data_IF_469220941602
#
_entry.id   IF_469220941602
#
_cell.length_a   1.000
_cell.length_b   1.000
_cell.length_c   1.000
_cell.angle_alpha   90.00
_cell.angle_beta   90.00
_cell.angle_gamma   90.00
#
_symmetry.space_group_name_H-M   'P 1'
#
loop_
_entity.id
_entity.type
_entity.pdbx_description
1 polymer ?
#
# COMPACT_ATOMS: atom_id res chain seq x y z
N UNK A 1 13.41 13.14 -9.50
CA UNK A 1 12.63 13.37 -11.09
C UNK A 1 12.38 14.49 -10.93
N UNK A 2 12.97 14.83 -11.89
CA UNK A 2 12.60 16.26 -13.02
C UNK A 2 11.35 16.08 -13.32
N UNK A 3 10.69 17.23 -13.62
CA UNK A 3 9.07 17.84 -14.13
C UNK A 3 8.00 16.98 -14.24
N UNK A 4 8.27 16.65 -12.55
CA UNK A 4 7.49 15.19 -12.00
C UNK A 4 6.34 15.37 -12.12
N UNK A 5 5.30 16.59 -12.28
CA UNK A 5 4.02 16.96 -12.79
C UNK A 5 3.80 17.04 -14.11
N UNK A 6 4.72 17.54 -14.69
CA UNK A 6 4.61 17.38 -16.49
C UNK A 6 4.49 15.72 -16.66
N UNK A 7 5.43 15.37 -16.01
CA UNK A 7 5.79 13.24 -16.39
C UNK A 7 4.14 12.66 -16.02
N UNK A 8 3.53 13.21 -14.76
CA UNK A 8 2.36 12.59 -14.44
C UNK A 8 1.13 13.42 -15.10
N UNK A 9 1.20 14.43 -15.60
CA UNK A 9 0.25 14.51 -16.04
C UNK A 9 0.63 13.75 -17.60
N UNK A 10 1.07 13.75 -18.36
CA UNK A 10 1.75 12.56 -19.60
C UNK A 10 0.59 11.76 -19.15
N UNK A 11 1.25 10.68 -18.23
CA UNK A 11 0.92 9.32 -17.54
C UNK A 11 -0.72 9.56 -17.64
N UNK A 12 -0.92 10.33 -16.96
CA UNK A 12 -2.76 10.45 -16.72
C UNK A 12 -3.57 10.95 -18.12
N UNK A 13 -2.97 11.80 -18.96
CA UNK A 13 -3.35 11.64 -19.88
C UNK A 13 -3.17 10.48 -20.57
N UNK A 14 -2.23 9.65 -21.04
CA UNK A 14 -2.64 8.06 -21.33
C UNK A 14 -3.22 7.39 -20.98
N UNK A 15 -3.51 6.75 -19.52
CA UNK A 15 -4.39 6.66 -19.11
C UNK A 15 -6.12 6.96 -19.13
N UNK A 16 -5.83 8.48 -19.35
CA UNK A 16 -7.10 8.92 -20.01
C UNK A 16 -7.75 8.21 -21.40
N UNK A 17 -7.07 8.14 -21.70
CA UNK A 17 -7.11 8.25 -23.43
C UNK A 17 -7.64 6.23 -24.07
N UNK A 18 -6.76 5.81 -22.89
CA UNK A 18 -6.98 4.33 -23.05
C UNK A 18 -8.32 3.92 -21.80
N UNK A 19 -8.48 4.45 -21.48
CA UNK A 19 -9.76 3.72 -19.47
C UNK A 19 -11.17 4.74 -19.93
N UNK A 20 -12.02 4.16 -19.69
CA UNK A 20 -13.06 4.78 -19.80
C UNK A 20 -13.40 5.51 -18.27
N UNK A 21 -13.29 4.13 -17.47
CA UNK A 21 -13.48 4.80 -16.40
C UNK A 21 -12.99 5.49 -15.43
N UNK A 22 -13.95 6.44 -14.27
CA UNK A 22 -12.60 7.44 -13.62
C UNK A 22 -12.87 7.30 -11.92
N UNK A 23 -12.09 5.82 -11.26
CA UNK A 23 -12.98 6.13 -10.46
C UNK A 23 -12.39 6.81 -9.16
N UNK A 24 -12.84 7.27 -7.94
CA UNK A 24 -12.03 8.00 -7.19
C UNK A 24 -11.65 6.74 -6.12
N UNK A 25 -11.67 5.60 -6.15
CA UNK A 25 -10.90 4.81 -5.37
C UNK A 25 -10.04 4.33 -6.07
N UNK A 26 -8.91 4.10 -5.27
CA UNK A 26 -7.61 2.72 -5.68
C UNK A 26 -7.68 2.11 -4.65
N UNK A 27 -6.77 1.03 -4.85
CA UNK A 27 -6.24 0.16 -4.14
C UNK A 27 -4.56 -0.60 -4.57
N UNK A 28 -3.85 -0.61 -4.30
CA UNK A 28 -2.70 -1.24 -4.36
C UNK A 28 -2.48 -2.75 -3.58
N UNK A 29 -2.41 -3.41 -4.54
CA UNK A 29 -1.98 -5.30 -4.23
C UNK A 29 -1.01 -5.17 -3.95
N UNK A 30 -0.67 -5.75 -2.35
CA UNK A 30 0.68 -6.13 -1.94
C UNK A 30 1.06 -7.82 -1.98
N UNK A 31 2.03 -8.29 -1.88
CA UNK A 31 2.30 -9.73 -2.49
C UNK A 31 1.93 -10.74 -1.95
N UNK A 32 0.78 -11.66 -2.47
CA UNK A 32 -0.11 -12.53 -1.83
C UNK A 32 -1.59 -11.97 -1.89
N UNK A 33 -1.61 -10.74 -2.35
CA UNK A 33 -2.97 -10.17 -2.17
C UNK A 33 -3.44 -9.90 -3.10
N UNK A 34 -3.36 -10.60 -4.35
CA UNK A 34 -3.89 -10.09 -5.91
C UNK A 34 -5.47 -10.71 -6.15
N UNK A 35 -5.86 -11.40 -5.06
CA UNK A 35 -7.22 -12.24 -5.44
C UNK A 35 -8.59 -10.81 -5.16
N UNK A 36 -8.19 -10.07 -4.93
CA UNK A 36 -9.09 -9.01 -4.68
C UNK A 36 -9.70 -8.86 -6.13
N UNK A 37 -8.98 -8.33 -7.26
CA UNK A 37 -9.35 -7.95 -8.47
C UNK A 37 -10.20 -9.22 -9.42
N UNK A 38 -10.38 -10.30 -8.77
CA UNK A 38 -11.29 -11.31 -9.23
C UNK A 38 -12.77 -11.29 -9.12
N UNK A 39 -12.79 -10.03 -8.17
CA UNK A 39 -14.25 -10.17 -8.36
C UNK A 39 -15.14 -8.92 -8.80
N UNK A 40 -13.69 -8.12 -9.78
CA UNK A 40 -14.08 -7.42 -10.11
C UNK A 40 -14.58 -7.33 -11.78
N UNK A 41 -15.70 -6.46 -12.19
CA UNK A 41 -16.26 -6.68 -13.50
C UNK A 41 -15.86 -5.21 -14.25
N UNK A 42 -16.56 -5.50 -15.34
CA UNK A 42 -16.11 -4.39 -16.38
C UNK A 42 -14.89 -4.24 -16.47
N UNK A 43 -13.66 -5.00 -16.71
CA UNK A 43 -12.36 -4.49 -16.44
C UNK A 43 -11.75 -3.98 -17.30
N UNK A 44 -10.71 -3.14 -17.37
CA UNK A 44 -9.83 -2.13 -18.25
C UNK A 44 -8.47 -2.34 -17.56
N UNK A 45 -7.73 -2.91 -18.63
CA UNK A 45 -6.03 -3.59 -18.22
C UNK A 45 -4.91 -2.23 -19.11
N UNK A 46 -4.00 -1.62 -18.16
CA UNK A 46 -2.99 -1.16 -18.93
C UNK A 46 -1.69 -1.67 -18.31
N UNK A 47 -0.67 -2.47 -18.96
CA UNK A 47 0.48 -2.83 -17.88
C UNK A 47 1.35 -1.62 -17.69
N UNK A 48 1.77 -1.40 -16.59
CA UNK A 48 2.73 -0.39 -16.68
C UNK A 48 4.20 0.09 -17.51
N UNK A 49 4.41 -0.76 -18.02
CA UNK A 49 5.26 -0.40 -18.95
C UNK A 49 5.07 0.37 -20.53
N UNK A 50 3.40 0.08 -20.82
CA UNK A 50 2.95 0.60 -21.87
C UNK A 50 2.63 2.39 -21.51
N UNK A 51 2.40 2.94 -19.93
CA UNK A 51 2.17 3.66 -19.66
C UNK A 51 3.48 5.13 -19.58
N UNK A 52 3.48 5.64 -20.14
CA UNK A 52 4.25 6.53 -20.42
C UNK A 52 5.23 6.88 -18.73
N UNK A 53 6.44 6.85 -18.71
CA UNK A 53 7.32 7.38 -17.72
C UNK A 53 6.97 6.55 -16.08
N UNK A 54 6.10 5.48 -16.35
CA UNK A 54 5.68 4.57 -15.28
C UNK A 54 6.98 3.64 -14.80
N UNK A 55 7.61 3.28 -13.63
CA UNK A 55 8.46 2.59 -13.67
C UNK A 55 8.00 0.91 -14.11
N UNK A 56 8.84 0.04 -13.87
CA UNK A 56 8.62 -1.49 -14.24
C UNK A 56 9.18 -2.40 -13.04
N UNK A 57 8.19 -3.13 -12.77
CA UNK A 57 7.93 -3.84 -11.21
C UNK A 57 9.17 -5.02 -11.74
N UNK A 58 9.77 -5.10 -11.09
CA UNK A 58 10.22 -6.58 -11.14
C UNK A 58 10.31 -7.27 -10.03
N UNK A 59 9.73 -7.27 -8.93
CA UNK A 59 9.15 -7.85 -7.75
C UNK A 59 8.50 -9.74 -8.30
N UNK A 60 8.98 -10.78 -8.15
CA UNK A 60 8.25 -11.78 -8.45
C UNK A 60 6.60 -11.76 -7.82
N UNK A 61 5.54 -12.30 -8.65
CA UNK A 61 4.45 -12.10 -8.28
C UNK A 61 3.65 -11.26 -8.43
N UNK A 62 4.40 -10.01 -8.90
CA UNK A 62 3.71 -8.04 -8.84
C UNK A 62 3.26 -8.74 -10.77
N UNK A 63 1.97 -8.72 -11.11
CA UNK A 63 1.45 -8.79 -12.24
C UNK A 63 2.32 -6.90 -13.23
N UNK A 64 1.90 -6.28 -12.37
CA UNK A 64 2.71 -4.98 -13.27
C UNK A 64 1.58 -4.46 -14.15
N UNK A 65 0.63 -3.92 -13.16
CA UNK A 65 -0.81 -3.22 -14.38
C UNK A 65 -1.70 -2.56 -13.60
N UNK A 66 -1.95 -1.44 -14.04
CA UNK A 66 -2.58 -0.85 -13.81
C UNK A 66 -4.23 -1.28 -13.99
N UNK A 67 -5.67 -1.67 -13.49
CA UNK A 67 -6.50 -2.27 -13.62
C UNK A 67 -7.26 -1.36 -12.69
N UNK A 68 -8.61 -1.01 -14.06
CA UNK A 68 -9.62 -0.09 -13.56
C UNK A 68 -11.08 -1.08 -13.73
N UNK A 69 -12.11 -1.26 -12.85
CA UNK A 69 -12.86 -2.00 -13.28
C UNK A 69 -14.38 -1.71 -11.79
N UNK A 70 -15.24 -2.32 -11.50
CA UNK A 70 -15.91 -2.33 -10.85
C UNK A 70 -16.07 -3.20 -9.72
N UNK A 71 -16.27 -3.07 -8.71
CA UNK A 71 -16.28 -3.73 -7.08
C UNK A 71 -17.48 -3.52 -6.66
N UNK A 72 -18.85 -4.19 -7.13
CA UNK A 72 -19.81 -4.27 -7.09
C UNK A 72 -20.40 -2.44 -7.62
N UNK A 73 -21.05 -1.53 -6.67
CA UNK A 73 -21.50 -0.34 -7.95
C UNK A 73 -20.26 0.81 -8.12
N UNK A 74 -18.83 0.56 -7.12
CA UNK A 74 -18.29 1.27 -7.07
C UNK A 74 -16.99 1.02 -8.22
N UNK A 75 -16.31 1.91 -9.41
CA UNK A 75 -15.64 1.77 -9.67
C UNK A 75 -14.00 2.01 -8.91
N UNK A 76 -13.01 1.22 -9.14
CA UNK A 76 -11.62 0.95 -8.44
C UNK A 76 -10.67 0.84 -9.34
N UNK A 77 -9.61 1.58 -9.55
CA UNK A 77 -8.49 1.34 -9.60
C UNK A 77 -7.77 0.55 -8.84
N UNK A 78 -6.93 -0.88 -9.42
CA UNK A 78 -6.04 -1.81 -9.02
C UNK A 78 -5.01 -1.58 -9.37
N UNK A 79 -3.71 -1.45 -8.68
CA UNK A 79 -2.36 -1.36 -8.58
C UNK A 79 -2.42 -2.79 -8.38
N UNK A 80 -1.90 -3.23 -9.40
CA UNK A 80 -1.69 -5.74 -9.06
C UNK A 80 0.12 -5.26 -9.68
N UNK A 81 0.04 -4.80 -7.91
CA UNK A 81 1.94 -4.64 -7.79
C UNK A 81 2.38 -3.06 -7.65
N UNK A 82 3.42 -3.27 -6.95
CA UNK A 82 4.23 -1.98 -6.22
C UNK A 82 5.20 -1.49 -6.44
N UNK A 83 6.01 -0.99 -6.44
CA UNK A 83 7.42 -0.44 -6.09
C UNK A 83 8.39 -0.26 -5.22
N UNK A 84 9.58 -0.99 -5.14
CA UNK A 84 10.25 -0.95 -3.87
C UNK A 84 11.16 -0.44 -3.69
N UNK A 85 12.32 0.83 -3.24
CA UNK A 85 12.95 1.04 -2.72
C UNK A 85 13.73 0.22 -2.68
N UNK A 86 14.14 -0.91 -2.70
CA UNK A 86 15.05 -1.93 -2.37
C UNK A 86 15.35 -2.38 -3.89
N UNK A 87 14.32 -2.31 -5.06
CA UNK A 87 14.48 -2.54 -6.32
C UNK A 87 15.21 -1.34 -7.10
N UNK A 88 16.10 -0.48 -6.42
CA UNK A 88 17.23 0.71 -7.19
C UNK A 88 16.40 2.06 -7.46
N UNK A 89 15.08 1.99 -7.04
CA UNK A 89 14.48 2.83 -7.50
C UNK A 89 14.56 4.32 -6.49
N UNK A 90 14.32 5.76 -6.89
CA UNK A 90 14.48 6.50 -6.13
C UNK A 90 13.06 6.24 -5.36
N UNK A 91 13.12 7.19 -4.18
CA UNK A 91 11.51 7.47 -3.45
C UNK A 91 10.25 7.94 -4.62
N UNK A 92 10.93 9.28 -5.12
CA UNK A 92 10.06 9.67 -6.17
C UNK A 92 9.32 8.74 -7.35
N UNK A 93 10.40 7.76 -7.62
CA UNK A 93 9.94 6.55 -8.93
C UNK A 93 9.14 5.26 -7.84
N UNK A 94 9.12 5.01 -6.98
CA UNK A 94 8.28 5.08 -5.68
C UNK A 94 7.10 4.91 -5.92
N UNK A 95 7.33 5.92 -5.13
CA UNK A 95 5.70 6.84 -4.95
C UNK A 95 4.94 8.01 -6.36
N UNK A 96 5.70 7.33 -8.07
CA UNK A 96 5.25 8.27 -8.84
C UNK A 96 3.46 7.94 -9.65
N UNK A 97 3.15 6.49 -9.44
CA UNK A 97 2.12 6.04 -9.44
C UNK A 97 1.04 6.89 -8.94
N UNK A 98 1.38 7.24 -6.97
CA UNK A 98 0.39 7.97 -6.98
C UNK A 98 0.04 9.46 -6.94
N UNK A 99 0.90 9.95 -7.67
CA UNK A 99 1.35 10.99 -8.38
C UNK A 99 -0.01 11.29 -9.42
N UNK A 100 -0.27 10.34 -10.56
CA UNK A 100 -0.85 10.12 -11.57
C UNK A 100 -2.42 9.69 -11.27
N UNK A 101 -2.29 9.07 -10.38
CA UNK A 101 -3.68 8.69 -9.27
C UNK A 101 -4.34 10.22 -8.90
N UNK A 102 -3.20 10.97 -8.18
CA UNK A 102 -4.44 11.95 -8.20
C UNK A 102 -4.77 13.11 -9.15
N UNK A 103 -3.63 12.96 -10.73
CA UNK A 103 -3.97 13.57 -11.17
C UNK A 103 -5.27 12.92 -12.32
N UNK A 104 -5.18 11.69 -12.21
CA UNK A 104 -6.82 11.28 -12.16
C UNK A 104 -8.05 10.67 -11.76
N UNK A 105 -7.80 12.05 -10.76
CA UNK A 105 -8.80 12.48 -9.52
C UNK A 105 -9.35 11.55 -8.84
N UNK A 106 -8.69 10.50 -7.78
CA UNK A 106 -8.83 9.63 -7.37
C UNK A 106 -8.31 10.43 -5.78
N UNK A 107 -9.28 9.71 -4.87
CA UNK A 107 -9.67 11.00 -3.42
C UNK A 107 -9.31 9.75 -2.52
N UNK A 108 -9.33 8.97 -2.43
CA UNK A 108 -9.12 7.78 -1.24
C UNK A 108 -8.45 6.36 -1.82
N UNK A 109 -7.63 6.24 -0.81
CA UNK A 109 -6.20 4.64 -1.38
C UNK A 109 -6.61 3.98 -0.51
N UNK A 110 -6.51 2.64 -0.83
CA UNK A 110 -6.45 1.20 0.06
C UNK A 110 -4.92 0.75 -0.03
N UNK A 111 -4.34 0.79 1.12
CA UNK A 111 -3.04 -0.24 0.54
C UNK A 111 -2.90 -1.02 1.12
N UNK A 112 -2.35 -2.30 0.84
CA UNK A 112 -2.25 -3.59 1.53
C UNK A 112 -0.94 -4.38 1.47
N UNK A 113 -0.08 -4.36 2.49
CA UNK A 113 1.47 -5.48 2.39
C UNK A 113 0.92 -6.62 3.50
N UNK A 114 2.34 -7.21 3.20
CA UNK A 114 2.58 -8.57 3.53
C UNK A 114 3.76 -7.74 4.58
N UNK A 115 3.98 -8.25 6.35
CA UNK A 115 4.85 -7.72 6.98
C UNK A 115 5.39 -8.70 7.98
N UNK A 116 6.46 -8.57 8.72
CA UNK A 116 7.16 -9.35 10.06
C UNK A 116 5.78 -8.40 10.82
N UNK A 117 5.46 -9.30 11.86
CA UNK A 117 5.02 -8.95 13.23
C UNK A 117 6.28 -8.90 14.42
N UNK A 118 6.09 -7.75 15.22
CA UNK A 118 6.87 -7.25 16.58
C UNK A 118 6.31 -7.30 17.50
N UNK A 119 4.80 -7.02 17.40
CA UNK A 119 3.83 -7.05 18.41
C UNK A 119 3.71 -8.57 19.01
N UNK A 120 4.20 -8.96 20.06
CA UNK A 120 3.97 -10.42 20.59
C UNK A 120 3.03 -10.81 20.46
N UNK A 121 1.51 -10.65 20.82
CA UNK A 121 0.49 -10.94 20.43
C UNK A 121 -0.11 -11.31 19.21
N UNK A 122 0.69 -10.56 18.48
CA UNK A 122 -0.03 -10.84 16.98
C UNK A 122 0.80 -12.59 16.40
N UNK A 123 0.14 -13.07 15.66
CA UNK A 123 0.46 -14.46 15.16
C UNK A 123 0.67 -14.37 13.30
N UNK A 124 1.15 -14.77 12.53
CA UNK A 124 1.60 -15.42 10.97
C UNK A 124 -0.39 -15.61 10.56
N UNK A 125 -0.81 -14.77 10.12
CA UNK A 125 -2.08 -15.05 9.34
C UNK A 125 -3.18 -13.77 10.00
N UNK A 126 -2.42 -12.82 11.16
CA UNK A 126 -3.54 -11.55 11.64
C UNK A 126 -3.23 -11.02 10.51
N UNK A 127 -4.64 -10.15 10.60
CA UNK A 127 -4.75 -8.81 9.85
C UNK A 127 -4.85 -7.97 10.88
N UNK A 128 -3.66 -6.93 10.34
CA UNK A 128 -3.56 -5.30 11.30
C UNK A 128 -4.30 -4.50 10.84
N UNK A 129 -5.16 -3.52 10.46
CA UNK A 129 -5.28 -2.24 10.50
C UNK A 129 -4.31 -1.29 10.91
N UNK A 130 -3.93 -0.09 10.40
CA UNK A 130 -2.28 0.48 10.37
C UNK A 130 -3.29 1.62 11.22
N UNK A 131 -2.94 2.11 12.24
CA UNK A 131 -3.32 3.07 12.77
C UNK A 131 -2.23 4.62 12.86
N UNK A 132 -0.99 3.91 12.95
CA UNK A 132 -0.01 4.84 12.57
C UNK A 132 1.49 4.62 11.57
N UNK A 133 2.26 4.96 11.75
CA UNK A 133 3.56 4.71 11.25
C UNK A 133 4.75 5.47 11.89
N UNK A 134 5.74 4.22 11.73
CA UNK A 134 7.18 4.83 12.22
C UNK A 134 8.03 4.61 10.81
N UNK A 135 8.59 5.93 10.01
CA UNK A 135 9.39 6.30 9.01
C UNK A 135 11.16 6.17 9.37
N UNK A 136 11.92 4.30 9.46
CA UNK A 136 12.76 3.86 9.13
C UNK A 136 13.56 3.68 7.93
N UNK A 137 13.17 4.30 6.67
CA UNK A 137 13.79 3.84 5.42
C UNK A 137 14.80 4.74 5.38
N UNK A 138 15.17 5.91 6.19
CA UNK A 138 16.72 7.11 5.81
C UNK A 138 16.31 7.63 4.79
N UNK A 139 15.04 7.74 4.57
CA UNK A 139 14.66 8.96 3.85
C UNK A 139 13.69 8.91 3.52
N UNK A 140 12.97 10.11 2.95
CA UNK A 140 11.21 10.79 2.19
C UNK A 140 10.96 11.06 0.71
N UNK A 141 10.39 10.64 0.61
CA UNK A 141 9.69 10.86 -1.19
C UNK A 141 9.33 12.75 -1.29
N UNK A 142 9.23 13.25 -0.17
CA UNK A 142 9.08 15.06 -0.48
C UNK A 142 10.58 15.40 -0.47
N UNK A 143 11.65 14.56 0.14
CA UNK A 143 12.81 15.51 -0.10
C UNK A 143 12.60 16.37 -1.54
N UNK A 144 13.81 17.66 -1.65
CA UNK A 144 13.47 18.05 -2.27
C UNK A 144 12.73 19.03 -2.67
N UNK A 145 12.67 20.03 -3.66
CA UNK A 145 11.49 21.09 -4.20
C UNK A 145 10.54 20.84 -4.27
N UNK A 146 9.50 21.34 -3.58
CA UNK A 146 8.41 21.30 -3.56
C UNK A 146 7.47 21.54 -4.80
N UNK A 147 6.19 20.96 -5.01
CA UNK A 147 5.64 21.37 -6.45
C UNK A 147 4.40 21.73 -5.87
N UNK A 148 3.87 23.22 -5.50
CA UNK A 148 2.59 23.44 -5.16
C UNK A 148 1.36 22.81 -5.55
N UNK A 149 1.77 22.59 -6.63
CA UNK A 149 0.26 21.88 -7.79
C UNK A 149 -0.14 20.51 -7.43
N UNK A 150 0.80 19.87 -6.57
CA UNK A 150 0.32 18.90 -5.80
C UNK A 150 0.08 18.94 -3.82
N UNK A 151 0.87 19.77 -3.26
CA UNK A 151 0.60 19.88 -2.09
C UNK A 151 1.35 20.62 -1.12
N UNK A 152 1.25 21.31 -0.43
CA UNK A 152 2.01 21.92 0.81
C UNK A 152 3.94 21.37 0.84
N UNK A 153 4.23 22.19 1.23
CA UNK A 153 5.86 22.26 1.61
C UNK A 153 6.07 21.27 2.85
N UNK A 154 5.16 21.20 3.80
CA UNK A 154 5.25 20.70 5.12
C UNK A 154 3.73 20.44 5.10
N UNK A 155 3.54 18.79 4.40
CA UNK A 155 2.26 18.44 4.90
C UNK A 155 2.07 18.03 6.57
N UNK A 156 0.89 18.02 6.99
CA UNK A 156 0.50 17.88 8.03
C UNK A 156 0.22 16.06 8.07
N UNK A 157 0.86 15.23 9.48
CA UNK A 157 0.81 14.06 9.41
C UNK A 157 0.42 13.42 10.50
N UNK A 158 -0.43 14.32 11.16
CA UNK A 158 -1.62 13.96 12.18
C UNK A 158 -2.91 12.77 12.82
N UNK A 159 -3.10 12.50 11.17
CA UNK A 159 -3.61 11.23 10.71
C UNK A 159 -3.15 10.96 9.27
N UNK A 160 -2.35 10.40 9.57
CA UNK A 160 -2.08 9.79 8.21
C UNK A 160 -2.81 8.35 7.17
N UNK A 161 -3.48 7.99 8.35
CA UNK A 161 -4.36 7.00 7.85
C UNK A 161 -6.05 7.32 8.58
N UNK A 162 -7.12 7.57 7.55
CA UNK A 162 -7.86 8.55 8.03
C UNK A 162 -8.80 7.37 8.91
N UNK A 163 -9.15 8.55 10.14
CA UNK A 163 -9.86 8.05 11.01
C UNK A 163 -11.30 7.45 10.81
N UNK A 164 -11.97 8.21 9.45
CA UNK A 164 -13.53 7.63 8.92
C UNK A 164 -13.12 6.36 8.18
N UNK A 165 -12.38 5.95 7.59
CA UNK A 165 -12.48 5.39 6.54
C UNK A 165 -11.25 3.86 7.45
N UNK A 166 -11.24 4.06 8.76
CA UNK A 166 -10.64 2.97 9.75
C UNK A 166 -11.90 2.44 10.57
N UNK A 167 -12.34 3.82 10.85
CA UNK A 167 -14.29 3.69 11.25
C UNK A 167 -14.66 2.60 10.70
N UNK A 168 -14.91 2.77 9.44
CA UNK A 168 -16.31 2.30 8.40
C UNK A 168 -14.92 0.51 8.50
N UNK A 169 -14.12 0.44 7.93
CA UNK A 169 -13.44 -0.72 8.41
C UNK A 169 -13.74 -1.71 9.19
N UNK A 170 -13.17 -1.17 10.90
CA UNK A 170 -13.71 -1.51 11.94
C UNK A 170 -15.34 -2.22 11.77
N UNK A 171 -16.20 -1.46 12.00
CA UNK A 171 -17.66 -1.84 11.88
C UNK A 171 -17.27 -2.65 10.73
N UNK A 172 -17.23 -2.85 9.03
CA UNK A 172 -17.22 -3.95 8.28
C UNK A 172 -16.84 -5.34 8.67
N UNK A 173 -16.00 -5.34 9.48
CA UNK A 173 -14.55 -6.44 10.19
C UNK A 173 -16.16 -6.90 10.64
N UNK A 174 -16.40 -6.21 11.99
CA UNK A 174 -17.10 -6.59 12.98
C UNK A 174 -18.83 -7.00 12.15
N UNK A 175 -19.72 -6.43 11.81
CA UNK A 175 -20.69 -7.67 11.04
C UNK A 175 -20.26 -8.49 9.81
N UNK A 176 -18.99 -8.72 9.48
CA UNK A 176 -18.32 -9.94 8.79
C UNK A 176 -17.87 -11.30 9.74
N UNK A 177 -17.87 -10.61 10.81
CA UNK A 177 -17.49 -11.87 12.06
C UNK A 177 -15.66 -11.96 12.03
N UNK A 178 -14.93 -10.51 11.20
CA UNK A 178 -13.73 -10.84 11.01
C UNK A 178 -12.67 -10.10 11.91
N UNK A 179 -11.69 -11.09 12.37
CA UNK A 179 -11.16 -10.67 13.75
C UNK A 179 -9.27 -9.78 12.93
N UNK A 180 -9.32 -8.96 13.70
CA UNK A 180 -8.65 -8.06 13.25
C UNK A 180 -7.71 -7.34 14.71
N UNK A 181 -6.21 -7.02 14.27
CA UNK A 181 -5.67 -6.30 14.83
C UNK A 181 -5.80 -4.79 14.76
N UNK A 182 -4.84 -3.56 15.80
CA UNK A 182 -4.66 -2.62 15.27
C UNK A 182 -3.31 -2.33 15.95
N UNK A 183 -2.67 -1.53 15.06
CA UNK A 183 -1.11 -1.54 14.89
C UNK A 183 -0.45 -0.28 14.45
N UNK A 184 0.94 0.13 14.98
CA UNK A 184 1.59 0.79 14.08
C UNK A 184 2.86 0.20 13.39
N UNK A 185 2.49 0.75 12.33
CA UNK A 185 3.64 0.07 10.98
C UNK A 185 5.09 0.67 10.81
N UNK A 186 6.44 0.01 10.90
CA UNK A 186 7.21 0.64 10.64
C UNK A 186 7.78 0.35 9.14
N UNK A 187 7.96 1.50 8.69
CA UNK A 187 9.09 1.32 7.36
C UNK A 187 10.44 0.89 7.83
N UNK A 188 10.81 0.03 7.05
CA UNK A 188 12.16 -0.56 6.70
C UNK A 188 12.92 -0.59 5.07
N UNK A 189 14.18 -0.21 5.24
CA UNK A 189 14.75 -0.04 3.49
C UNK A 189 14.94 -1.59 3.13
N UNK A 190 15.05 -2.94 3.62
CA UNK A 190 15.43 -3.27 2.73
C UNK A 190 16.63 -3.92 2.16
N UNK A 191 17.17 -4.47 1.15
CA UNK A 191 16.15 -5.25 0.92
C UNK A 191 16.34 -6.97 2.01
N UNK A 192 17.52 -7.15 2.87
CA UNK A 192 17.66 -7.36 3.90
C UNK A 192 16.48 -7.35 4.73
N UNK A 193 15.79 -8.78 5.15
CA UNK A 193 15.19 -8.81 6.69
C UNK A 193 16.44 -8.43 7.80
N UNK A 194 15.36 -7.69 9.08
CA UNK A 194 15.96 -6.88 10.11
C UNK A 194 16.85 -7.81 11.44
N UNK A 195 17.66 -7.26 11.64
CA UNK A 195 18.38 -8.43 13.04
C UNK A 195 17.44 -8.15 14.17
N UNK A 196 18.01 -9.00 14.89
CA UNK A 196 17.03 -9.96 16.14
C UNK A 196 17.18 -8.11 17.39
N UNK A 197 18.52 -7.24 16.90
CA UNK A 197 19.22 -6.01 17.33
C UNK A 197 18.05 -4.81 17.48
N UNK A 198 17.95 -4.71 16.04
CA UNK A 198 16.77 -4.16 15.31
C UNK A 198 15.53 -4.33 15.66
N UNK A 199 14.98 -5.46 15.76
CA UNK A 199 13.46 -5.65 15.98
C UNK A 199 13.49 -4.99 17.38
N UNK A 200 14.29 -5.84 18.26
CA UNK A 200 14.38 -5.14 19.65
C UNK A 200 14.27 -3.45 19.80
N UNK A 201 15.12 -2.84 19.08
CA UNK A 201 14.98 -1.16 18.96
C UNK A 201 13.79 -0.52 18.69
N UNK A 202 13.22 -1.37 17.30
CA UNK A 202 11.64 -0.87 16.83
C UNK A 202 10.87 -1.14 18.14
N UNK A 203 10.40 -2.36 18.79
CA UNK A 203 9.55 -2.82 19.60
C UNK A 203 9.61 -1.53 20.62
N UNK A 204 10.67 -1.14 21.07
CA UNK A 204 10.67 0.09 21.56
C UNK A 204 10.31 1.52 21.54
N UNK A 205 10.05 1.73 20.02
CA UNK A 205 9.91 2.69 19.42
C UNK A 205 8.66 2.66 19.24
N UNK A 206 7.74 1.90 19.80
CA UNK A 206 6.29 1.50 19.55
C UNK A 206 5.52 0.94 18.33
N UNK A 207 6.73 0.35 17.49
CA UNK A 207 6.23 -0.37 16.09
C UNK A 207 6.17 -1.73 16.78
N UNK A 208 4.61 -2.23 15.73
CA UNK A 208 3.69 -3.64 15.90
C UNK A 208 4.23 -4.38 14.96
N UNK A 209 4.35 -3.97 13.85
CA UNK A 209 4.63 -4.69 12.49
C UNK A 209 5.79 -3.40 11.66
N UNK A 210 6.43 -4.18 10.74
CA UNK A 210 7.58 -4.05 9.91
C UNK A 210 7.64 -4.60 8.49
N UNK A 211 7.71 -3.88 7.94
CA UNK A 211 7.94 -4.01 6.10
C UNK A 211 8.54 -2.93 5.38
N UNK A 212 9.31 -3.73 4.39
CA UNK A 212 9.75 -2.48 3.36
C UNK A 212 8.78 -1.74 2.06
N UNK A 213 7.28 -1.23 2.64
CA UNK A 213 6.60 -0.31 1.81
C UNK A 213 5.52 0.39 2.31
N UNK A 214 4.90 1.03 1.94
CA UNK A 214 3.41 1.59 2.06
C UNK A 214 3.74 3.08 2.81
N UNK A 215 4.54 3.04 3.64
CA UNK A 215 4.92 4.63 4.22
C UNK A 215 5.31 5.69 3.49
N UNK A 216 5.97 5.16 2.51
CA UNK A 216 6.81 6.44 1.46
C UNK A 216 5.05 6.63 0.58
N UNK A 217 4.22 6.37 0.39
CA UNK A 217 2.76 5.60 0.01
C UNK A 217 2.14 6.72 0.52
N UNK A 218 1.80 6.02 2.02
CA UNK A 218 1.03 6.95 2.55
C UNK A 218 1.31 8.55 2.65
N UNK A 219 2.91 8.71 3.16
CA UNK A 219 3.13 10.12 3.36
C UNK A 219 2.79 11.07 1.88
N UNK A 220 2.76 10.43 0.41
CA UNK A 220 2.80 11.29 -0.83
C UNK A 220 1.01 11.12 -0.61
N UNK A 221 0.06 10.39 -0.41
CA UNK A 221 -1.17 10.09 -0.62
C UNK A 221 -1.54 11.95 0.10
N UNK A 222 -1.32 11.37 1.68
CA UNK A 222 -1.46 12.57 2.67
C UNK A 222 -1.19 13.93 2.08
N UNK A 223 0.24 14.26 1.54
CA UNK A 223 0.55 15.78 0.67
C UNK A 223 -0.22 16.07 -0.03
N UNK A 224 -0.91 15.19 -0.75
CA UNK A 224 -2.05 15.12 -1.86
C UNK A 224 -3.30 15.38 -1.75
N UNK A 225 -3.05 15.39 -0.15
CA UNK A 225 -4.61 15.38 0.56
C UNK A 225 -5.18 14.17 -0.14
N UNK A 226 -5.05 13.18 0.04
CA UNK A 226 -6.19 12.03 -0.29
C UNK A 226 -6.19 11.14 1.08
N UNK A 227 -7.44 10.34 1.16
CA UNK A 227 -7.55 9.47 2.21
C UNK A 227 -6.67 8.42 2.10
N UNK A 228 -5.98 8.18 3.48
CA UNK A 228 -5.20 6.97 3.36
C UNK A 228 -6.37 5.46 4.22
N UNK A 229 -6.51 4.52 3.63
CA UNK A 229 -6.64 3.23 4.65
C UNK A 229 -5.29 1.99 4.80
N UNK A 230 -4.91 1.44 5.40
CA UNK A 230 -4.14 0.42 5.07
C UNK A 230 -4.36 -0.59 6.07
N UNK A 231 -4.51 -2.02 5.88
CA UNK A 231 -4.19 -3.17 6.55
C UNK A 231 -2.85 -4.23 5.96
N UNK A 232 -2.30 -4.39 7.02
CA UNK A 232 -1.09 -5.69 6.71
C UNK A 232 -1.72 -6.48 7.13
N UNK A 233 -1.06 -7.79 6.75
CA UNK A 233 -1.13 -9.65 6.74
C UNK A 233 0.05 -9.28 7.58
N UNK A 234 0.24 -9.81 8.64
CA UNK A 234 1.70 -10.63 9.13
C UNK A 234 1.61 -12.08 8.96
N UNK A 235 2.42 -11.98 8.10
CA UNK A 235 3.11 -13.28 7.19
C UNK A 235 3.51 -13.91 8.29
N UNK A 236 4.77 -13.26 8.92
CA UNK A 236 5.70 -14.18 9.64
C UNK A 236 5.96 -13.42 10.98
N UNK A 237 6.54 -13.80 12.28
CA UNK A 237 7.18 -12.88 13.37
C UNK A 237 8.51 -12.57 13.02
N UNK A 238 8.93 -11.71 13.55
CA UNK A 238 9.65 -10.41 13.00
C UNK A 238 11.07 -11.64 13.58
N UNK A 239 12.43 -11.00 13.15
CA UNK A 239 13.59 -11.72 13.23
C UNK A 239 14.15 -11.64 15.31
N UNK A 240 14.73 -12.88 15.85
CA UNK A 240 14.22 -12.86 16.98
C UNK A 240 13.22 -13.23 17.93
N UNK A 241 11.94 -12.95 17.22
CA UNK A 241 10.81 -13.25 17.91
C UNK A 241 10.43 -14.79 17.86
N UNK A 242 10.50 -15.02 16.02
CA UNK A 242 10.25 -16.20 15.80
C UNK A 242 12.09 -17.19 15.45
N UNK A 243 11.57 -19.04 15.67
CA UNK A 243 12.71 -19.26 15.62
C UNK A 243 13.26 -19.73 14.18
N UNK A 244 12.51 -19.69 13.78
CA UNK A 244 12.70 -20.34 11.84
C UNK A 244 13.01 -18.97 11.04
N UNK A 245 13.99 -19.22 10.22
CA UNK A 245 14.92 -18.88 9.11
C UNK A 245 13.25 -17.87 8.65
N UNK A 246 13.95 -16.45 7.67
CA UNK A 246 12.34 -16.29 6.69
C UNK A 246 13.03 -16.62 5.34
N UNK A 247 11.74 -16.57 4.77
CA UNK A 247 11.65 -16.99 3.15
C UNK A 247 10.97 -16.31 2.79
N UNK A 248 10.76 -16.05 1.87
CA UNK A 248 9.86 -15.39 1.10
C UNK A 248 8.66 -16.14 -0.58
N UNK A 249 9.05 -17.66 -0.11
CA UNK A 249 7.92 -18.34 -0.18
C UNK A 249 7.01 -18.83 0.53
N UNK A 250 7.56 -18.72 2.25
CA UNK A 250 6.41 -18.78 3.29
C UNK A 250 5.69 -17.64 3.47
N UNK A 251 6.13 -16.29 3.23
CA UNK A 251 5.78 -15.16 3.29
C UNK A 251 4.70 -15.15 2.17
N UNK A 252 4.62 -15.63 0.94
CA UNK A 252 3.75 -15.69 0.15
C UNK A 252 2.10 -16.52 0.04
N UNK A 253 3.24 -17.79 1.28
CA UNK A 253 2.24 -19.04 1.44
C UNK A 253 0.95 -18.38 2.37
N UNK A 254 1.68 -17.72 3.52
CA UNK A 254 0.50 -17.33 4.73
C UNK A 254 -0.07 -16.06 4.08
N UNK A 255 0.26 -15.34 3.24
CA UNK A 255 -0.09 -13.68 2.43
C UNK A 255 -1.77 -14.96 1.50
N UNK A 256 -1.50 -15.37 0.92
CA UNK A 256 -2.20 -16.30 0.31
C UNK A 256 -3.58 -16.88 0.62
N UNK A 257 -3.27 -17.87 1.95
CA UNK A 257 -3.88 -17.96 2.84
C UNK A 257 -4.84 -16.65 3.48
N UNK A 258 -4.42 -15.87 4.11
CA UNK A 258 -5.09 -14.90 4.63
C UNK A 258 -5.94 -13.99 3.72
N UNK A 259 -5.14 -13.72 2.61
CA UNK A 259 -5.84 -13.17 1.30
C UNK A 259 -7.19 -13.13 1.16
N UNK A 260 -7.35 -14.34 1.08
CA UNK A 260 -9.53 -14.37 0.90
C UNK A 260 -10.10 -14.05 1.59
N UNK A 261 -9.19 -13.72 3.14
CA UNK A 261 -10.21 -12.97 4.00
C UNK A 261 -10.01 -11.18 4.11
N UNK A 262 -8.60 -11.01 3.57
CA UNK A 262 -8.18 -9.88 3.60
C UNK A 262 -9.18 -8.86 2.42
N UNK A 263 -9.40 -9.64 1.29
CA UNK A 263 -9.90 -9.52 -0.40
C UNK A 263 -11.79 -8.97 0.82
N UNK A 264 -12.07 -10.37 1.24
CA UNK A 264 -13.10 -10.22 1.20
C UNK A 264 -14.03 -9.12 1.94
N UNK A 265 -12.63 -8.66 3.33
CA UNK A 265 -12.71 -7.61 4.29
C UNK A 265 -12.86 -6.11 3.57
N UNK A 266 -11.76 -5.90 2.53
CA UNK A 266 -11.74 -4.51 1.89
C UNK A 266 -13.15 -4.76 0.53
N UNK A 267 -12.83 -5.55 0.08
CA UNK A 267 -14.15 -5.60 -0.48
C UNK A 267 -15.36 -5.00 0.13
N UNK A 268 -15.77 -5.42 0.92
CA UNK A 268 -16.81 -4.81 1.47
C UNK A 268 -16.70 -3.24 2.26
N UNK A 269 -15.31 -2.84 2.72
CA UNK A 269 -15.49 -1.71 2.67
C UNK A 269 -15.54 -0.69 1.70
N UNK A 270 -14.50 -1.38 0.57
CA UNK A 270 -14.53 -0.10 -0.76
C UNK A 270 -16.41 -0.07 -0.92
N UNK A 271 -17.00 -1.23 -1.00
CA UNK A 271 -18.36 -1.03 -1.64
C UNK A 271 -19.22 0.07 -0.68
N UNK A 272 -18.46 0.02 0.57
CA UNK A 272 -18.85 1.28 1.62
C UNK A 272 -18.21 2.63 1.49
N UNK A 273 -17.65 3.01 0.73
CA UNK A 273 -16.45 4.32 0.71
C UNK A 273 -17.48 5.01 -0.68
#
# INVERSE_FOLDING_TARGET
MEHLYEKAQQSAEFIRSHMTKRPKIAVVLGSGLGNLTADFTETEELPYRDIPNFPVSTVEGHKGALLAGKLGEKEVYALEGRFHFYEGYSMKEVCYPFYVLKLLGVEQVVLTNACGGINRSFAPGVLMLVTDFINMMGTNPLIGSNDERFGPRFPDMTEPYSAELRDLAKRTANEMGIAYQEGVYMGFMGPCYETAAEIRAFAGMGADAVGMSTVPETMVCNYMGMKVLAVSCITNMATGIQTVKHSHARVLEIANRAGDTMCRWLGAVIQKM
#
